data_IF_887503118219
#
_entry.id   IF_887503118219
#
_cell.length_a   1.000
_cell.length_b   1.000
_cell.length_c   1.000
_cell.angle_alpha   90.00
_cell.angle_beta   90.00
_cell.angle_gamma   90.00
#
_symmetry.space_group_name_H-M   'P 1'
#
loop_
_entity.id
_entity.type
_entity.pdbx_description
1 polymer ?
#
# COMPACT_ATOMS: atom_id res chain seq x y z
N UNK A 1 11.12 3.79 -10.54
CA UNK A 1 11.89 3.60 -11.33
C UNK A 1 12.06 1.90 -12.07
N UNK A 2 11.14 1.06 -11.79
CA UNK A 2 11.16 -0.11 -12.64
C UNK A 2 10.21 0.39 -13.52
N UNK A 3 8.60 0.98 -13.47
CA UNK A 3 7.57 1.28 -14.12
C UNK A 3 8.08 2.48 -15.45
N UNK A 4 9.34 2.73 -15.08
CA UNK A 4 9.86 4.21 -15.63
C UNK A 4 11.17 3.02 -17.00
N UNK A 5 11.16 2.32 -16.45
CA UNK A 5 12.51 1.21 -17.21
C UNK A 5 11.20 0.45 -18.65
N UNK A 6 10.16 0.10 -18.16
CA UNK A 6 9.40 -0.81 -19.25
C UNK A 6 9.91 -0.23 -20.18
N UNK A 7 9.07 0.96 -20.30
CA UNK A 7 9.05 1.25 -22.16
C UNK A 7 10.46 1.17 -22.65
N UNK A 8 11.51 1.53 -21.85
CA UNK A 8 12.81 1.44 -22.25
C UNK A 8 12.85 0.12 -23.24
N UNK A 9 12.97 -1.01 -22.45
CA UNK A 9 13.44 -2.51 -23.01
C UNK A 9 12.06 -2.44 -24.44
N UNK A 10 11.34 -1.65 -24.36
CA UNK A 10 9.96 -2.60 -25.53
C UNK A 10 10.92 -1.72 -26.89
N UNK A 11 11.21 -0.63 -26.68
CA UNK A 11 12.05 0.78 -28.08
C UNK A 11 13.13 -0.26 -28.30
N UNK A 12 14.43 -0.94 -27.44
CA UNK A 12 15.00 -1.18 -27.68
C UNK A 12 14.91 -3.16 -28.38
N UNK A 13 13.69 -3.71 -28.08
CA UNK A 13 13.41 -4.89 -28.85
C UNK A 13 13.07 -5.02 -29.75
N UNK A 14 12.76 -4.15 -30.56
CA UNK A 14 12.28 -3.86 -32.24
C UNK A 14 13.38 -5.17 -32.99
N UNK A 15 12.83 -6.11 -32.53
CA UNK A 15 12.74 -7.52 -33.46
C UNK A 15 13.90 -9.10 -33.15
N UNK A 16 14.32 -8.62 -32.46
CA UNK A 16 14.36 -9.67 -31.08
C UNK A 16 14.59 -9.83 -29.72
N UNK A 17 13.26 -10.78 -29.14
CA UNK A 17 13.85 -9.91 -27.59
C UNK A 17 14.90 -10.19 -26.91
N UNK A 18 15.27 -9.55 -26.29
CA UNK A 18 16.67 -9.29 -25.50
C UNK A 18 17.11 -10.70 -24.68
N UNK A 19 17.77 -11.40 -25.09
CA UNK A 19 18.34 -12.39 -24.38
C UNK A 19 18.22 -11.81 -22.71
N UNK A 20 17.76 -12.92 -21.35
CA UNK A 20 17.57 -13.14 -20.50
C UNK A 20 17.08 -11.71 -19.83
N UNK A 21 16.14 -11.34 -20.39
CA UNK A 21 15.26 -10.27 -19.78
C UNK A 21 14.05 -10.85 -19.29
N UNK A 22 13.61 -12.13 -19.94
CA UNK A 22 12.38 -12.61 -19.53
C UNK A 22 12.89 -13.10 -17.94
N UNK A 23 14.08 -13.70 -17.96
CA UNK A 23 14.67 -13.85 -16.36
C UNK A 23 14.50 -13.18 -15.59
N UNK A 24 14.93 -11.99 -15.85
CA UNK A 24 15.09 -10.50 -14.92
C UNK A 24 13.63 -9.90 -14.76
N UNK A 25 12.42 -10.61 -15.62
CA UNK A 25 11.02 -9.87 -15.74
C UNK A 25 10.81 -10.71 -14.84
N UNK A 26 10.76 -12.52 -14.50
CA UNK A 26 10.26 -13.18 -13.54
C UNK A 26 10.67 -13.14 -12.45
N UNK A 27 12.05 -12.67 -12.36
CA UNK A 27 12.93 -12.60 -10.57
C UNK A 27 11.89 -11.00 -9.91
N UNK A 28 11.64 -10.32 -11.03
CA UNK A 28 11.40 -8.56 -10.97
C UNK A 28 9.73 -9.77 -10.53
N UNK A 29 9.05 -9.94 -10.64
CA UNK A 29 7.66 -10.60 -10.46
C UNK A 29 7.16 -11.22 -8.89
N UNK A 30 8.33 -12.52 -8.91
CA UNK A 30 8.60 -13.39 -7.95
C UNK A 30 8.82 -12.47 -6.38
N UNK A 31 9.62 -11.63 -6.69
CA UNK A 31 10.40 -10.85 -5.68
C UNK A 31 9.39 -9.48 -5.27
N UNK A 32 8.58 -9.19 -6.11
CA UNK A 32 7.43 -8.56 -5.89
C UNK A 32 6.23 -9.28 -4.39
N UNK A 33 6.06 -10.63 -5.75
CA UNK A 33 4.86 -11.90 -4.64
C UNK A 33 5.07 -12.30 -3.66
N UNK A 34 6.29 -12.35 -3.09
CA UNK A 34 7.21 -12.84 -1.73
C UNK A 34 7.14 -11.70 -1.30
N UNK A 35 7.20 -10.42 -1.40
CA UNK A 35 7.06 -9.19 -0.88
C UNK A 35 6.09 -9.18 -0.24
N UNK A 36 5.19 -9.34 -1.20
CA UNK A 36 3.50 -9.12 -0.96
C UNK A 36 2.73 -9.12 0.20
N UNK A 37 2.89 -10.96 -0.11
CA UNK A 37 2.79 -11.98 0.86
C UNK A 37 3.09 -11.76 2.01
N UNK A 38 4.55 -11.94 2.52
CA UNK A 38 5.32 -11.35 3.40
C UNK A 38 4.89 -10.07 4.43
N UNK A 39 4.88 -8.77 3.85
CA UNK A 39 4.15 -7.52 4.18
C UNK A 39 2.80 -7.95 4.23
N UNK A 40 2.25 -8.43 3.72
CA UNK A 40 0.69 -8.47 4.61
C UNK A 40 0.55 -9.55 5.72
N UNK A 41 1.39 -10.72 5.77
CA UNK A 41 1.09 -11.50 7.12
C UNK A 41 1.66 -10.47 7.96
N UNK A 42 2.80 -9.46 7.89
CA UNK A 42 3.31 -8.79 9.08
C UNK A 42 2.68 -7.59 9.50
N UNK A 43 1.67 -7.31 8.44
CA UNK A 43 0.63 -6.26 8.93
C UNK A 43 -0.61 -7.21 9.54
N UNK A 44 -0.76 -7.66 9.80
CA UNK A 44 -1.74 -8.33 10.66
C UNK A 44 -1.77 -8.56 12.11
N UNK A 45 -0.85 -8.61 12.39
CA UNK A 45 -0.11 -8.86 13.63
C UNK A 45 0.72 -7.62 14.29
N UNK A 46 -0.01 -6.65 13.48
CA UNK A 46 0.81 -5.00 14.05
C UNK A 46 -0.54 -4.86 14.74
N UNK A 47 0.24 -4.52 15.80
CA UNK A 47 -1.01 -3.67 17.36
C UNK A 47 -0.63 -2.04 17.11
N UNK A 48 0.19 -1.66 16.19
CA UNK A 48 0.46 0.05 16.09
C UNK A 48 -0.35 0.48 14.68
N UNK A 49 -1.24 1.35 14.77
CA UNK A 49 -1.83 2.35 13.44
C UNK A 49 -1.20 2.54 12.19
N UNK A 50 0.26 2.65 12.66
CA UNK A 50 0.85 3.33 11.61
C UNK A 50 1.76 2.38 10.72
N UNK A 51 2.02 1.44 11.83
CA UNK A 51 2.46 0.25 11.23
C UNK A 51 1.91 -0.63 10.31
N UNK A 52 0.45 -1.20 10.50
CA UNK A 52 -0.28 -1.50 9.48
C UNK A 52 -0.25 -0.66 8.37
N UNK A 53 -0.66 0.17 8.54
CA UNK A 53 -0.67 0.99 7.37
C UNK A 53 0.49 1.26 6.66
N UNK A 54 1.81 1.19 7.26
CA UNK A 54 3.17 1.15 6.35
C UNK A 54 3.13 -0.34 5.71
N UNK A 55 3.19 -1.14 6.09
CA UNK A 55 3.40 -2.72 5.84
C UNK A 55 2.20 -2.99 4.82
N UNK A 56 1.10 -2.37 5.03
CA UNK A 56 0.23 -2.61 3.81
C UNK A 56 0.21 -1.70 2.76
N UNK A 57 0.71 -0.59 3.21
CA UNK A 57 1.47 0.07 1.79
C UNK A 57 2.48 -0.45 1.34
N UNK A 58 3.51 -1.13 1.47
CA UNK A 58 4.59 -2.14 1.22
C UNK A 58 4.11 -3.37 -0.04
N UNK A 59 3.04 -4.13 1.22
CA UNK A 59 2.32 -4.95 0.18
C UNK A 59 1.65 -4.61 -1.24
N UNK A 60 1.42 -3.44 -1.12
CA UNK A 60 0.63 -3.30 -2.39
C UNK A 60 1.58 -2.48 -3.61
N UNK A 61 2.35 -1.87 -2.94
CA UNK A 61 3.68 -1.57 -3.84
C UNK A 61 4.51 -2.91 -4.56
N UNK A 62 4.74 -3.49 -3.65
CA UNK A 62 4.93 -5.25 -4.14
C UNK A 62 4.20 -5.69 -4.76
N UNK A 63 2.63 -5.91 -4.61
CA UNK A 63 1.87 -5.93 -5.95
C UNK A 63 1.89 -5.66 -7.47
N UNK A 64 2.18 -4.15 -7.29
CA UNK A 64 2.70 -3.31 -8.60
C UNK A 64 4.02 -3.76 -9.34
N UNK A 65 4.57 -4.04 -8.39
CA UNK A 65 5.90 -4.57 -8.96
C UNK A 65 5.53 -5.80 -9.60
N UNK A 66 4.69 -6.86 -9.13
CA UNK A 66 4.33 -7.93 -9.57
C UNK A 66 4.08 -7.59 -10.66
N UNK A 67 2.88 -6.92 -11.02
CA UNK A 67 2.69 -6.76 -12.43
C UNK A 67 3.15 -6.03 -12.90
N UNK A 68 4.18 -4.96 -12.72
CA UNK A 68 5.13 -4.69 -13.72
C UNK A 68 6.15 -5.52 -14.26
N UNK A 69 6.75 -6.76 -13.75
CA UNK A 69 6.97 -7.68 -13.80
C UNK A 69 6.54 -8.51 -14.86
N UNK A 70 5.47 -9.20 -14.42
CA UNK A 70 4.44 -9.45 -15.82
C UNK A 70 4.17 -9.07 -17.03
N UNK A 71 3.90 -7.83 -16.79
CA UNK A 71 4.09 -6.75 -18.04
C UNK A 71 5.18 -6.93 -18.67
N UNK A 72 6.56 -6.98 -18.26
CA UNK A 72 7.78 -7.11 -19.05
C UNK A 72 7.59 -8.69 -19.61
N UNK A 73 7.45 -9.34 -18.87
CA UNK A 73 7.83 -10.73 -19.18
C UNK A 73 7.01 -11.06 -20.34
N UNK A 74 5.73 -10.31 -20.17
CA UNK A 74 4.60 -10.33 -21.73
C UNK A 74 5.56 -9.66 -22.62
N UNK A 75 5.65 -8.58 -22.74
CA UNK A 75 6.44 -8.04 -23.98
C UNK A 75 7.61 -8.62 -24.78
N UNK A 76 8.44 -9.29 -23.46
CA UNK A 76 9.38 -10.53 -24.16
C UNK A 76 8.62 -11.69 -24.63
N UNK A 77 7.37 -11.95 -24.53
CA UNK A 77 6.98 -13.03 -25.37
C UNK A 77 5.83 -12.82 -26.31
N UNK A 78 6.23 -11.54 -26.89
CA UNK A 78 5.37 -10.94 -28.10
C UNK A 78 3.87 -10.67 -27.56
N UNK A 79 3.66 -10.77 -26.46
CA UNK A 79 1.85 -10.69 -26.00
C UNK A 79 1.99 -8.67 -25.70
N UNK A 80 2.04 -8.48 -26.42
CA UNK A 80 2.24 -6.88 -26.52
C UNK A 80 0.94 -6.64 -26.13
N UNK A 81 -0.01 -6.85 -26.69
CA UNK A 81 -2.03 -5.99 -25.89
C UNK A 81 -1.88 -7.06 -24.54
N UNK A 82 -1.44 -8.05 -24.04
CA UNK A 82 -1.66 -8.05 -22.54
C UNK A 82 -0.64 -7.63 -22.05
N UNK A 83 0.69 -7.03 -22.32
CA UNK A 83 1.87 -6.66 -21.92
C UNK A 83 1.23 -4.74 -21.30
N UNK A 84 1.13 -4.37 -22.79
CA UNK A 84 -0.06 -3.09 -22.16
C UNK A 84 -1.05 -2.95 -21.31
N UNK A 85 -1.85 -4.23 -20.85
CA UNK A 85 -2.99 -3.97 -20.22
C UNK A 85 -2.61 -4.34 -18.54
N UNK A 86 -1.58 -5.19 -18.35
CA UNK A 86 -0.78 -5.15 -17.54
C UNK A 86 -0.01 -4.02 -16.47
N UNK A 87 0.77 -3.45 -17.87
CA UNK A 87 1.11 -2.35 -17.47
C UNK A 87 0.07 -1.27 -16.95
N UNK A 88 -1.05 -0.86 -17.42
CA UNK A 88 -1.98 -0.03 -17.29
C UNK A 88 -2.51 -0.55 -15.91
N UNK A 89 -2.85 -1.46 -15.79
CA UNK A 89 -3.25 -1.87 -14.74
C UNK A 89 -2.34 -1.79 -13.13
N UNK A 90 -1.26 -1.58 -13.22
CA UNK A 90 -0.39 -1.73 -12.17
C UNK A 90 -0.41 -0.14 -12.37
N UNK A 91 -0.17 0.60 -13.36
CA UNK A 91 -0.26 2.26 -13.32
C UNK A 91 -1.55 2.50 -12.40
N UNK A 92 -2.51 2.52 -13.26
CA UNK A 92 -3.84 2.58 -12.55
C UNK A 92 -3.99 2.34 -10.98
N UNK A 93 -3.65 0.79 -10.26
CA UNK A 93 -3.26 0.55 -8.89
C UNK A 93 -2.74 1.21 -8.60
N UNK A 94 -1.19 1.92 -8.86
CA UNK A 94 -0.61 2.83 -8.20
C UNK A 94 -1.10 4.19 -7.97
N UNK A 95 -2.05 4.48 -8.80
CA UNK A 95 -2.59 5.95 -8.33
C UNK A 95 -3.83 5.70 -7.58
N UNK A 96 -4.41 5.05 -7.93
CA UNK A 96 -5.67 4.69 -6.60
C UNK A 96 -5.24 4.27 -5.43
N UNK A 97 -4.25 3.62 -5.41
CA UNK A 97 -3.35 3.52 -3.47
C UNK A 97 -2.48 4.96 -3.11
N UNK A 98 -2.54 5.45 -4.23
CA UNK A 98 -1.54 6.28 -3.50
C UNK A 98 -2.88 7.57 -2.96
N UNK A 99 -3.36 7.55 -3.09
CA UNK A 99 -5.16 8.51 -3.37
C UNK A 99 -5.58 7.74 -1.60
N UNK A 100 -5.67 6.67 -1.73
CA UNK A 100 -6.83 6.10 -0.94
C UNK A 100 -5.68 6.11 0.71
N UNK A 101 -4.10 5.87 0.70
CA UNK A 101 -3.45 5.78 1.27
C UNK A 101 -2.81 7.27 1.94
N UNK A 102 -2.86 8.18 1.15
CA UNK A 102 -2.69 9.16 1.24
C UNK A 102 -4.28 9.82 2.60
N UNK A 103 -4.97 9.41 2.06
CA UNK A 103 -6.31 9.70 3.06
C UNK A 103 -6.44 9.08 4.72
N UNK A 104 -5.92 7.57 4.31
CA UNK A 104 -5.77 7.27 5.47
C UNK A 104 -4.45 7.29 6.54
N UNK A 105 -3.66 7.63 5.87
CA UNK A 105 -2.21 8.51 6.82
C UNK A 105 -2.70 9.56 7.13
N UNK A 106 -3.59 10.51 7.04
CA UNK A 106 -4.31 11.71 7.06
C UNK A 106 -4.85 11.42 8.43
N UNK A 107 -5.82 10.53 7.93
CA UNK A 107 -7.14 10.07 9.02
C UNK A 107 -6.21 9.27 9.88
N UNK A 108 -5.25 8.60 9.81
CA UNK A 108 -4.57 7.88 11.01
C UNK A 108 -4.00 8.86 12.06
N UNK A 109 -3.26 10.10 11.25
CA UNK A 109 -2.93 11.29 12.39
C UNK A 109 -3.51 12.11 12.79
N UNK A 110 -4.88 12.40 12.53
CA UNK A 110 -5.98 12.87 13.20
C UNK A 110 -6.53 12.40 14.29
N UNK A 111 -6.58 10.78 14.51
CA UNK A 111 -7.03 9.56 15.44
C UNK A 111 -5.60 9.94 16.61
N UNK A 112 -4.53 10.06 15.91
CA UNK A 112 -3.35 9.62 17.32
C UNK A 112 -3.19 11.34 17.56
N UNK A 113 -3.28 12.22 17.07
CA UNK A 113 -3.73 13.33 17.71
C UNK A 113 -4.39 13.94 18.54
N UNK A 114 -5.41 13.25 18.65
CA UNK A 114 -6.81 13.47 19.48
C UNK A 114 -6.71 12.06 20.63
N UNK A 115 -5.99 11.49 20.59
CA UNK A 115 -5.66 10.21 21.25
C UNK A 115 -4.83 11.06 22.58
N UNK A 116 -3.67 11.83 21.77
CA UNK A 116 -2.33 12.53 22.55
C UNK A 116 -3.30 13.28 23.61
N UNK A 117 -4.22 14.61 22.82
CA UNK A 117 -4.58 15.29 23.83
C UNK A 117 -5.91 14.56 24.91
N UNK A 118 -6.59 13.74 24.75
CA UNK A 118 -7.46 12.91 25.45
C UNK A 118 -6.78 12.38 26.81
N UNK A 119 -5.62 12.00 26.24
CA UNK A 119 -4.51 11.09 27.17
C UNK A 119 -4.30 12.60 28.58
N UNK A 120 -3.68 13.61 27.63
CA UNK A 120 -3.58 15.03 28.42
C UNK A 120 -4.36 15.70 29.20
N UNK A 121 -5.55 15.46 28.89
CA UNK A 121 -6.93 16.13 30.09
C UNK A 121 -7.09 15.22 31.23
N UNK A 122 -6.84 13.60 30.55
CA UNK A 122 -7.22 12.79 31.97
C UNK A 122 -6.22 12.69 32.83
N UNK A 123 -4.62 12.57 32.69
CA UNK A 123 -3.77 12.56 33.24
C UNK A 123 -3.98 13.74 34.29
N UNK A 124 -3.65 13.54 35.68
CA UNK A 124 -3.34 14.29 36.84
C UNK A 124 -1.55 15.02 36.13
N UNK A 125 -1.67 16.15 36.78
CA UNK A 125 -0.40 16.68 36.34
C UNK A 125 0.86 16.12 37.07
N UNK A 126 0.98 15.45 38.11
CA UNK A 126 1.95 14.30 38.30
C UNK A 126 2.46 12.75 38.21
N UNK A 127 0.97 12.19 37.00
CA UNK A 127 1.17 10.83 36.49
C UNK A 127 1.61 10.78 35.49
N UNK A 128 3.14 10.44 35.39
CA UNK A 128 3.75 10.26 34.21
C UNK A 128 3.55 9.00 34.12
N UNK A 129 2.36 8.32 33.24
CA UNK A 129 2.34 7.22 32.73
C UNK A 129 3.21 7.04 31.16
N UNK A 130 4.39 6.80 31.68
CA UNK A 130 4.95 6.26 30.54
C UNK A 130 4.85 5.46 29.50
N UNK A 131 4.44 4.69 29.73
CA UNK A 131 3.25 3.44 29.09
C UNK A 131 2.31 3.54 28.35
N UNK A 132 1.53 4.74 27.93
CA UNK A 132 0.49 5.18 27.05
C UNK A 132 1.21 5.29 25.58
N UNK A 133 0.66 4.49 24.99
CA UNK A 133 0.95 4.85 23.28
C UNK A 133 0.01 5.45 22.59
N UNK A 134 -0.33 6.37 21.99
CA UNK A 134 -1.17 6.89 20.77
C UNK A 134 -1.33 6.12 20.13
N UNK A 135 0.05 5.54 19.57
CA UNK A 135 -0.18 4.55 17.89
C UNK A 135 -0.92 3.59 18.28
N UNK A 136 -1.09 2.83 19.75
CA UNK A 136 -1.84 0.96 19.95
C UNK A 136 -2.84 0.93 19.66
N UNK A 137 -3.19 0.20 18.52
CA UNK A 137 -4.92 0.23 18.78
C UNK A 137 -5.58 -0.07 19.70
N UNK A 138 -4.96 -0.74 20.63
CA UNK A 138 -5.44 -1.83 21.65
C UNK A 138 -6.00 -0.64 22.94
N UNK A 139 -5.80 0.33 22.91
CA UNK A 139 -5.93 1.86 23.35
C UNK A 139 -7.13 2.52 22.77
N UNK A 140 -7.39 2.65 21.83
CA UNK A 140 -8.75 2.90 20.84
C UNK A 140 -9.52 2.53 20.80
N UNK A 141 -10.98 3.35 21.00
CA UNK A 141 -12.25 2.61 21.08
C UNK A 141 -13.24 3.78 21.36
N UNK A 142 -14.25 3.82 20.42
CA UNK A 142 -15.37 4.60 20.57
C UNK A 142 -15.09 5.25 19.68
N UNK A 143 -14.39 5.58 18.72
CA UNK A 143 -13.79 7.11 18.27
C UNK A 143 -14.52 7.39 16.96
N UNK A 144 -15.54 6.47 16.29
CA UNK A 144 -16.41 6.96 15.25
C UNK A 144 -17.57 7.80 15.67
N UNK A 145 -17.69 7.72 16.96
CA UNK A 145 -18.82 8.83 17.82
C UNK A 145 -17.94 10.18 17.77
N UNK A 146 -16.80 9.82 18.40
CA UNK A 146 -16.12 11.47 18.57
C UNK A 146 -15.28 12.37 17.34
N UNK A 147 -15.10 11.03 16.50
CA UNK A 147 -14.26 11.92 15.65
C UNK A 147 -15.01 11.43 13.68
N UNK A 148 -16.38 11.38 13.56
CA UNK A 148 -17.16 10.81 12.52
C UNK A 148 -16.86 10.89 11.27
N UNK A 149 -15.94 12.20 10.74
CA UNK A 149 -15.44 12.07 9.39
C UNK A 149 -14.46 11.81 9.15
N UNK A 150 -13.31 11.58 10.49
CA UNK A 150 -11.99 10.99 10.30
C UNK A 150 -12.51 9.08 9.69
N UNK A 151 -13.59 8.61 10.66
CA UNK A 151 -14.07 7.48 10.81
C UNK A 151 -14.88 7.22 9.03
N UNK A 152 -15.42 8.13 8.89
CA UNK A 152 -16.02 7.96 7.59
C UNK A 152 -15.09 8.00 6.39
N UNK A 153 -13.70 8.74 6.60
CA UNK A 153 -12.93 8.84 5.45
C UNK A 153 -11.67 7.53 5.91
N UNK A 154 -11.54 6.86 7.01
CA UNK A 154 -10.98 5.15 6.81
C UNK A 154 -11.90 4.68 6.46
N UNK A 155 -13.19 4.51 7.04
CA UNK A 155 -14.04 3.63 6.00
C UNK A 155 -13.54 3.27 4.47
N UNK A 156 -14.11 4.98 4.07
CA UNK A 156 -14.08 4.89 2.40
C UNK A 156 -13.00 4.38 1.63
N UNK A 157 -11.40 4.99 2.24
CA UNK A 157 -10.43 4.35 1.78
C UNK A 157 -9.91 2.81 2.29
N UNK A 158 -10.32 2.32 3.38
CA UNK A 158 -10.00 0.98 3.31
C UNK A 158 -11.06 0.36 2.37
N UNK A 159 -11.96 0.43 1.97
CA UNK A 159 -13.17 -0.01 1.19
C UNK A 159 -12.51 -0.23 -0.11
N UNK A 160 -11.78 1.27 -0.72
CA UNK A 160 -11.34 1.73 -1.92
C UNK A 160 -10.08 0.49 -1.93
N UNK A 161 -9.38 0.05 -0.58
CA UNK A 161 -7.74 -0.07 -0.80
C UNK A 161 -8.60 -2.44 -1.26
N UNK A 162 -9.95 -2.60 -0.49
CA UNK A 162 -10.14 -4.13 -0.52
C UNK A 162 -10.55 -3.75 -2.32
N UNK A 163 -11.08 -2.72 -2.54
CA UNK A 163 -11.88 -3.20 -4.09
C UNK A 163 -13.32 -3.82 -4.18
N UNK A 164 -14.17 -2.90 -3.14
CA UNK A 164 -15.48 -3.25 -2.93
C UNK A 164 -15.92 -2.25 -4.10
N UNK A 165 -16.33 -3.20 -5.12
CA UNK A 165 -17.37 -2.38 -5.90
C UNK A 165 -18.43 -1.52 -5.34
N UNK A 166 -18.40 -0.13 -4.66
CA UNK A 166 -19.06 1.00 -4.34
C UNK A 166 -19.66 1.62 -5.14
N UNK A 167 -19.50 1.29 -6.73
CA UNK A 167 -20.50 1.88 -7.52
C UNK A 167 -20.31 1.44 -8.82
#
# INVERSE_FOLDING_TARGET
>A
LVARMVPFFDVTAHGHGVEGLGDVAIIIAWTGGITACMAAMIAFVQNDIKKVLAYSTMSQLAYIFTGLGVSLWLFNNDHHHAAVIAFGASMFHLFNHAMAKGMLFMASGSVIHEMHHAHHHVSDPGDHDDDFDAQDMRNMGGLASKLPVTATAMAIGSASIIGLPLI
#
